data_IF_961301990259
#
_entry.id   IF_961301990259
#
_cell.length_a   1.000
_cell.length_b   1.000
_cell.length_c   1.000
_cell.angle_alpha   90.00
_cell.angle_beta   90.00
_cell.angle_gamma   90.00
#
_symmetry.space_group_name_H-M   'P 1'
#
loop_
_entity.id
_entity.type
_entity.pdbx_description
1 polymer ?
#
# COMPACT_ATOMS: atom_id res chain seq x y z
N UNK A 1 -18.08 35.27 -20.24
CA UNK A 1 -18.18 33.54 -20.15
C UNK A 1 -16.82 33.66 -19.25
N UNK A 2 -17.11 32.91 -17.86
CA UNK A 2 -16.20 32.93 -17.49
C UNK A 2 -15.39 31.57 -17.77
N UNK A 3 -14.04 31.21 -17.67
CA UNK A 3 -13.40 30.04 -18.18
C UNK A 3 -13.90 29.01 -16.88
N UNK A 4 -14.88 28.07 -17.33
CA UNK A 4 -14.61 27.30 -16.40
C UNK A 4 -13.43 26.65 -16.15
N UNK A 5 -12.58 26.93 -14.83
CA UNK A 5 -11.62 26.33 -14.36
C UNK A 5 -11.66 25.04 -14.64
N UNK A 6 -10.85 24.45 -15.40
CA UNK A 6 -10.11 22.97 -15.84
C UNK A 6 -9.30 22.27 -14.42
N UNK A 7 -9.64 21.43 -13.58
CA UNK A 7 -8.67 20.96 -12.52
C UNK A 7 -7.92 19.98 -13.49
N UNK A 8 -6.68 20.17 -12.79
CA UNK A 8 -5.55 19.74 -14.00
C UNK A 8 -4.81 18.32 -13.05
N UNK A 9 -5.19 17.28 -13.10
CA UNK A 9 -4.66 15.89 -12.14
C UNK A 9 -3.63 15.40 -12.79
N UNK A 10 -2.27 15.26 -13.14
CA UNK A 10 -1.54 15.54 -13.45
C UNK A 10 -1.16 13.22 -13.03
N UNK A 11 -1.14 12.85 -13.64
CA UNK A 11 -0.94 10.89 -13.38
C UNK A 11 0.50 10.41 -14.03
N UNK A 12 1.28 9.61 -12.80
CA UNK A 12 2.16 8.94 -12.86
C UNK A 12 2.13 7.34 -12.78
N UNK A 13 1.98 6.83 -13.66
CA UNK A 13 1.78 4.71 -13.49
C UNK A 13 2.23 4.49 -13.92
N UNK A 14 2.94 2.70 -13.79
CA UNK A 14 3.36 2.00 -14.08
C UNK A 14 2.52 1.65 -15.91
N UNK A 15 2.93 2.00 -17.27
CA UNK A 15 2.03 1.91 -18.07
C UNK A 15 1.10 0.56 -18.37
N UNK A 16 1.35 -0.99 -17.36
CA UNK A 16 0.08 -1.91 -17.45
C UNK A 16 -0.97 -1.31 -16.40
N UNK A 17 -1.02 -0.70 -15.23
CA UNK A 17 -2.20 0.67 -15.03
C UNK A 17 -2.79 1.65 -15.71
N UNK A 18 -1.15 1.94 -16.11
CA UNK A 18 -2.10 2.98 -17.30
C UNK A 18 -3.09 2.07 -18.39
N UNK A 19 -2.88 1.45 -19.06
CA UNK A 19 -3.77 0.69 -19.94
C UNK A 19 -4.80 -0.11 -19.24
N UNK A 20 -4.46 -0.16 -17.99
CA UNK A 20 -5.74 -1.09 -17.31
C UNK A 20 -6.64 -0.01 -16.49
N UNK A 21 -6.49 1.50 -16.24
CA UNK A 21 -7.25 2.22 -15.24
C UNK A 21 -7.21 3.47 -16.00
N UNK A 22 -6.72 3.80 -16.74
CA UNK A 22 -7.10 5.04 -17.73
C UNK A 22 -7.39 4.88 -19.09
N UNK A 23 -8.77 4.18 -19.12
CA UNK A 23 -9.55 4.35 -20.10
C UNK A 23 -10.37 5.60 -20.70
N UNK A 24 -10.73 5.69 -22.06
CA UNK A 24 -11.32 6.44 -22.39
C UNK A 24 -12.75 6.48 -21.39
N UNK A 25 -13.08 5.52 -21.13
CA UNK A 25 -14.63 6.04 -20.31
C UNK A 25 -14.21 6.70 -19.07
N UNK A 26 -12.99 6.87 -18.46
CA UNK A 26 -12.49 7.63 -17.29
C UNK A 26 -12.17 8.54 -17.58
N UNK A 27 -11.24 8.85 -18.71
CA UNK A 27 -10.77 10.21 -19.45
C UNK A 27 -12.05 11.15 -19.50
N UNK A 28 -13.01 10.51 -20.53
CA UNK A 28 -14.15 11.46 -20.54
C UNK A 28 -15.34 11.87 -19.68
N UNK A 29 -15.53 10.96 -18.85
CA UNK A 29 -15.75 11.05 -17.32
C UNK A 29 -15.15 12.32 -16.92
N UNK A 30 -13.79 12.34 -16.18
CA UNK A 30 -13.28 13.02 -15.96
C UNK A 30 -13.26 14.34 -16.84
N UNK A 31 -13.33 14.79 -17.68
CA UNK A 31 -13.49 15.54 -18.70
C UNK A 31 -15.26 16.65 -18.65
N UNK A 32 -15.61 15.06 -18.61
CA UNK A 32 -17.50 16.19 -18.42
C UNK A 32 -17.79 16.48 -17.32
N UNK A 33 -16.42 16.49 -15.91
CA UNK A 33 -16.87 16.70 -15.02
C UNK A 33 -15.70 17.75 -14.65
N UNK A 34 -15.10 18.34 -15.44
CA UNK A 34 -14.05 19.42 -15.38
C UNK A 34 -12.53 19.50 -14.91
N UNK A 35 -12.48 18.08 -15.55
CA UNK A 35 -10.97 17.80 -14.74
C UNK A 35 -10.50 17.31 -15.86
N UNK A 36 -8.83 17.38 -15.89
CA UNK A 36 -7.91 17.28 -16.93
C UNK A 36 -6.98 16.30 -16.60
N UNK A 37 -7.00 14.81 -17.02
CA UNK A 37 -6.50 13.94 -16.86
C UNK A 37 -4.89 14.16 -18.11
N UNK A 38 -3.96 14.22 -17.33
CA UNK A 38 -2.92 14.55 -17.74
C UNK A 38 -1.40 13.27 -17.87
N UNK A 39 -0.87 12.84 -18.55
CA UNK A 39 0.23 11.83 -18.69
C UNK A 39 1.57 12.44 -17.97
N UNK A 40 2.26 12.16 -16.86
CA UNK A 40 3.11 12.81 -16.23
C UNK A 40 4.15 11.81 -16.99
N UNK A 41 5.49 12.30 -17.61
CA UNK A 41 6.70 11.50 -18.03
C UNK A 41 7.36 11.95 -16.95
N UNK A 42 7.79 10.46 -16.21
CA UNK A 42 8.66 10.19 -14.99
C UNK A 42 10.33 10.54 -15.48
N UNK A 43 10.73 10.60 -16.73
CA UNK A 43 11.89 10.82 -17.01
C UNK A 43 12.39 12.28 -17.00
N UNK A 44 11.40 13.17 -17.08
CA UNK A 44 11.51 14.76 -16.90
C UNK A 44 11.31 15.27 -15.56
N UNK A 45 11.64 16.38 -15.20
CA UNK A 45 10.93 16.79 -13.90
C UNK A 45 9.71 17.19 -14.28
N UNK A 46 9.28 17.05 -12.57
CA UNK A 46 7.63 17.13 -12.36
C UNK A 46 7.38 18.52 -12.24
N UNK A 47 8.11 18.94 -12.07
CA UNK A 47 7.92 20.45 -11.89
C UNK A 47 7.92 21.75 -13.20
N UNK A 48 8.42 20.93 -13.99
CA UNK A 48 8.67 21.41 -15.58
C UNK A 48 7.00 21.19 -16.35
N UNK A 49 6.11 20.24 -16.12
CA UNK A 49 5.07 19.75 -16.55
C UNK A 49 3.71 20.42 -16.49
N UNK A 50 3.29 20.99 -14.98
CA UNK A 50 3.08 21.34 -14.80
C UNK A 50 2.34 22.79 -15.52
N UNK A 51 1.67 23.88 -14.60
CA UNK A 51 0.93 23.56 -13.10
C UNK A 51 -0.03 22.52 -13.05
N UNK A 52 0.01 21.75 -12.00
CA UNK A 52 -1.00 20.45 -11.61
C UNK A 52 -1.43 20.78 -10.39
N UNK A 53 -2.91 20.87 -10.29
CA UNK A 53 -3.65 20.75 -9.19
C UNK A 53 -3.73 19.44 -8.49
N UNK A 54 -3.26 18.52 -8.83
CA UNK A 54 -3.28 17.55 -8.67
C UNK A 54 -2.31 16.69 -9.00
N UNK A 55 -1.65 15.87 -8.15
CA UNK A 55 -0.61 14.86 -8.96
C UNK A 55 -1.20 13.04 -7.96
N UNK A 56 -1.51 12.15 -8.85
CA UNK A 56 -2.37 10.94 -8.67
C UNK A 56 -0.55 10.23 -9.24
N UNK A 57 -0.74 9.52 -8.50
CA UNK A 57 0.61 8.43 -8.93
C UNK A 57 0.67 7.05 -8.15
N UNK A 58 1.86 6.47 -8.60
CA UNK A 58 1.64 4.35 -8.17
C UNK A 58 3.02 4.45 -9.13
N UNK A 59 4.58 4.96 -8.09
CA UNK A 59 5.80 5.02 -8.36
C UNK A 59 6.24 4.92 -7.10
N UNK A 60 7.27 4.27 -7.01
CA UNK A 60 8.20 4.08 -5.48
C UNK A 60 9.63 4.13 -5.25
N UNK A 61 9.93 4.33 -6.21
CA UNK A 61 11.41 4.85 -6.83
C UNK A 61 12.14 6.00 -5.91
N UNK A 62 13.05 6.20 -5.59
CA UNK A 62 13.74 7.28 -4.83
C UNK A 62 14.06 8.35 -5.66
N UNK A 63 14.35 8.71 -7.04
CA UNK A 63 14.11 9.39 -7.92
C UNK A 63 12.78 10.07 -7.81
N UNK A 64 11.75 9.39 -8.02
CA UNK A 64 10.34 9.89 -8.19
C UNK A 64 9.72 10.37 -6.86
N UNK A 65 10.54 9.88 -5.72
CA UNK A 65 9.68 10.23 -4.18
C UNK A 65 10.85 11.39 -4.53
N UNK A 66 11.48 12.23 -4.83
CA UNK A 66 12.64 13.56 -4.73
C UNK A 66 11.98 14.41 -5.50
N UNK A 67 11.57 13.64 -6.86
CA UNK A 67 10.34 14.70 -7.68
C UNK A 67 9.21 15.51 -6.87
N UNK A 68 8.41 14.20 -6.49
CA UNK A 68 7.68 14.77 -5.69
C UNK A 68 7.52 15.59 -3.97
N UNK A 69 8.74 15.61 -3.52
CA UNK A 69 9.02 16.30 -2.68
C UNK A 69 9.28 17.82 -2.95
N UNK A 70 10.10 18.16 -4.26
CA UNK A 70 10.49 19.43 -5.06
C UNK A 70 9.30 19.77 -5.27
N UNK A 71 8.33 18.84 -6.16
CA UNK A 71 6.74 19.42 -6.90
C UNK A 71 5.81 20.30 -5.28
N UNK A 72 5.98 19.51 -4.15
CA UNK A 72 5.10 19.59 -3.06
C UNK A 72 5.78 21.20 -2.41
N UNK A 73 6.81 21.10 -2.47
CA UNK A 73 7.91 22.57 -2.03
C UNK A 73 7.36 23.85 -2.82
N UNK A 74 7.12 23.49 -4.15
CA UNK A 74 7.00 24.80 -5.20
C UNK A 74 5.59 24.75 -5.76
N UNK A 75 5.09 24.04 -5.12
CA UNK A 75 3.27 24.16 -5.19
C UNK A 75 2.64 23.77 -4.19
N UNK A 76 2.28 24.39 -2.97
CA UNK A 76 2.16 23.73 -1.99
C UNK A 76 0.39 23.45 -1.49
N UNK A 77 -0.14 24.03 -2.93
CA UNK A 77 -1.57 23.77 -2.90
C UNK A 77 -2.06 23.33 -3.55
N UNK A 78 -0.91 22.32 -4.34
CA UNK A 78 -1.21 21.04 -5.21
C UNK A 78 -1.53 19.77 -4.72
N UNK A 79 -1.88 18.81 -4.92
CA UNK A 79 -2.25 17.92 -3.94
C UNK A 79 -1.62 16.54 -4.42
N UNK A 80 -0.87 16.00 -3.94
CA UNK A 80 -0.05 14.63 -4.09
C UNK A 80 -1.04 13.30 -3.30
N UNK A 81 -1.56 12.70 -4.01
CA UNK A 81 -1.87 11.22 -4.27
C UNK A 81 -1.46 10.06 -4.51
N UNK A 82 -1.09 9.45 -3.43
CA UNK A 82 -0.86 9.26 -2.22
C UNK A 82 0.22 10.19 -1.37
N UNK A 83 0.12 10.56 -0.45
CA UNK A 83 1.55 11.23 0.25
C UNK A 83 2.65 10.36 0.52
N UNK A 84 3.91 10.61 -0.10
CA UNK A 84 5.47 9.90 0.31
C UNK A 84 5.12 8.62 1.51
N UNK A 85 5.00 9.71 2.81
CA UNK A 85 4.69 9.59 3.76
C UNK A 85 4.00 8.38 4.26
N UNK A 86 2.69 8.77 3.81
CA UNK A 86 1.52 7.79 4.00
C UNK A 86 1.80 6.30 3.06
N UNK A 87 2.92 6.54 2.02
CA UNK A 87 2.70 5.30 1.20
C UNK A 87 3.88 4.13 1.93
N UNK A 88 5.10 5.18 2.21
CA UNK A 88 5.84 4.52 3.03
C UNK A 88 5.78 3.43 4.53
N UNK A 89 4.56 3.87 5.09
CA UNK A 89 4.04 3.60 6.38
C UNK A 89 4.02 1.75 5.59
N UNK A 90 3.09 1.80 4.40
CA UNK A 90 2.21 0.57 4.09
C UNK A 90 3.00 -0.64 3.62
N UNK A 91 4.53 -0.08 2.84
CA UNK A 91 5.59 -1.05 2.64
C UNK A 91 6.32 -2.09 3.67
N UNK A 92 5.95 -1.32 4.88
CA UNK A 92 6.26 -2.21 6.36
C UNK A 92 5.19 -3.00 6.85
N UNK A 93 4.65 -4.54 6.86
CA UNK A 93 3.93 -5.01 7.18
C UNK A 93 3.51 -4.72 8.96
N UNK A 94 4.75 -4.32 9.84
CA UNK A 94 4.13 -3.87 11.20
C UNK A 94 3.72 -2.51 11.18
N UNK A 95 4.29 -1.56 10.43
CA UNK A 95 3.40 -0.14 10.43
C UNK A 95 2.08 -0.26 9.74
N UNK A 96 2.07 -0.98 8.71
CA UNK A 96 0.80 -1.09 7.74
C UNK A 96 -0.31 -1.26 8.98
N UNK A 97 -0.26 -2.28 9.62
CA UNK A 97 -1.28 -2.84 10.77
C UNK A 97 -0.96 -2.61 11.77
N UNK A 98 -0.27 -1.31 12.37
CA UNK A 98 -0.35 -0.55 13.74
C UNK A 98 -1.76 0.26 14.09
N UNK A 99 -2.00 0.83 12.59
CA UNK A 99 -3.25 1.61 12.57
C UNK A 99 -4.20 0.62 13.16
N UNK A 100 -4.34 -0.81 12.84
CA UNK A 100 -5.61 -1.40 12.69
C UNK A 100 -5.84 -1.69 14.70
N UNK A 101 -4.52 -1.34 15.40
CA UNK A 101 -4.22 -1.77 16.85
C UNK A 101 -4.51 -0.34 17.47
N UNK A 102 -4.28 0.39 16.86
CA UNK A 102 -5.09 1.75 17.62
C UNK A 102 -6.31 2.13 17.07
N UNK A 103 -7.19 1.84 16.04
CA UNK A 103 -8.70 1.56 16.04
C UNK A 103 -9.36 1.61 17.66
N UNK A 104 -9.90 2.67 18.29
CA UNK A 104 -11.03 2.91 19.01
C UNK A 104 -12.06 2.41 18.55
N UNK A 105 -12.81 1.14 18.44
CA UNK A 105 -14.74 1.14 17.93
C UNK A 105 -15.46 1.29 19.30
N UNK A 106 -16.24 2.27 19.24
CA UNK A 106 -17.13 2.46 20.53
C UNK A 106 -18.53 1.15 20.58
N UNK A 107 -18.16 0.37 19.58
CA UNK A 107 -19.31 -0.80 19.33
C UNK A 107 -18.42 -1.94 20.46
N UNK A 108 -19.12 -2.49 21.32
CA UNK A 108 -19.03 -4.03 21.88
C UNK A 108 -18.99 -4.95 21.36
N UNK A 109 -19.85 -5.17 20.10
CA UNK A 109 -20.48 -6.47 19.65
C UNK A 109 -19.69 -6.61 18.45
N UNK A 110 -18.92 -6.04 18.17
CA UNK A 110 -17.73 -6.32 16.51
C UNK A 110 -16.54 -6.17 17.45
N UNK A 111 -15.89 -6.93 16.63
CA UNK A 111 -14.23 -7.15 16.81
C UNK A 111 -13.87 -6.71 15.78
N UNK A 112 -12.87 -5.86 15.46
CA UNK A 112 -11.87 -6.01 14.72
C UNK A 112 -10.48 -5.75 15.12
N UNK A 113 -9.41 -6.51 14.49
CA UNK A 113 -8.42 -6.80 14.95
C UNK A 113 -7.61 -7.65 13.86
N UNK A 114 -5.77 -7.67 14.24
CA UNK A 114 -4.78 -8.86 13.32
C UNK A 114 -5.02 -9.83 13.85
N UNK A 115 -4.86 -10.94 13.45
CA UNK A 115 -4.51 -12.07 13.98
C UNK A 115 -3.12 -11.93 14.29
N UNK A 116 -2.81 -12.65 15.91
CA UNK A 116 -1.40 -12.98 16.58
C UNK A 116 -0.42 -12.71 15.41
N UNK A 117 0.41 -12.12 15.81
CA UNK A 117 2.13 -12.21 14.99
C UNK A 117 3.28 -11.93 15.61
N UNK A 118 4.62 -12.21 15.05
CA UNK A 118 5.65 -11.95 15.36
C UNK A 118 6.56 -12.01 14.53
N UNK A 119 7.55 -10.94 14.55
CA UNK A 119 8.27 -10.34 13.74
C UNK A 119 10.14 -10.85 14.06
N UNK A 120 10.52 -11.75 13.47
CA UNK A 120 11.45 -12.68 13.47
C UNK A 120 12.68 -12.41 12.55
N UNK A 121 13.35 -11.52 12.76
CA UNK A 121 14.97 -10.84 12.22
C UNK A 121 15.79 -12.21 12.06
N UNK A 122 15.91 -12.79 12.80
CA UNK A 122 17.60 -13.43 13.05
C UNK A 122 17.00 -14.66 13.17
N UNK A 123 17.88 -15.58 12.26
CA UNK A 123 17.53 -17.17 12.25
C UNK A 123 17.87 -18.04 13.69
N UNK A 124 18.76 -17.52 14.45
CA UNK A 124 19.05 -18.07 15.30
C UNK A 124 18.03 -18.25 16.60
N UNK A 125 16.02 -17.16 16.09
CA UNK A 125 15.29 -16.94 17.07
C UNK A 125 13.94 -18.02 16.48
N UNK A 126 14.42 -18.61 15.03
CA UNK A 126 14.01 -19.26 14.22
C UNK A 126 13.54 -20.71 15.31
N UNK A 127 14.66 -20.95 16.06
CA UNK A 127 14.97 -22.26 16.46
C UNK A 127 13.81 -22.40 18.27
N UNK A 128 14.06 -20.51 18.40
CA UNK A 128 13.19 -20.73 20.00
C UNK A 128 11.67 -21.17 20.20
N UNK A 129 11.96 -21.86 20.74
CA UNK A 129 10.35 -23.31 20.94
C UNK A 129 9.06 -22.07 21.74
N UNK A 130 9.83 -20.91 22.45
CA UNK A 130 9.12 -20.04 22.98
C UNK A 130 8.20 -19.12 21.54
N UNK A 131 8.74 -19.35 21.08
CA UNK A 131 8.31 -18.18 19.70
C UNK A 131 7.06 -19.25 19.41
N UNK A 132 7.31 -20.21 18.97
CA UNK A 132 6.11 -21.32 18.52
C UNK A 132 4.70 -21.56 19.33
N UNK A 133 5.64 -21.45 20.91
CA UNK A 133 4.11 -21.73 22.13
C UNK A 133 3.52 -20.35 22.17
N UNK A 134 4.10 -19.37 21.35
CA UNK A 134 3.50 -18.25 21.85
C UNK A 134 2.38 -18.08 20.77
N UNK A 135 2.21 -18.69 19.64
CA UNK A 135 1.32 -18.46 18.36
C UNK A 135 0.45 -19.91 18.44
N UNK A 136 -1.07 -20.10 18.13
CA UNK A 136 -1.43 -20.70 17.85
C UNK A 136 -1.05 -21.71 15.88
N UNK A 137 -0.96 -22.51 16.24
CA UNK A 137 -0.75 -23.65 14.87
C UNK A 137 -2.32 -23.76 14.04
N UNK A 138 -2.09 -23.89 12.55
CA UNK A 138 -1.30 -23.21 11.90
C UNK A 138 -0.62 -21.83 11.60
N UNK A 139 0.50 -21.89 11.34
CA UNK A 139 0.84 -20.37 11.15
C UNK A 139 1.37 -19.99 9.89
N UNK A 140 0.68 -18.83 9.18
CA UNK A 140 1.55 -18.18 7.94
C UNK A 140 2.66 -17.46 8.24
N UNK A 141 3.81 -17.46 7.30
CA UNK A 141 5.09 -16.83 7.61
C UNK A 141 4.99 -16.26 5.75
N UNK A 142 5.37 -14.59 6.27
CA UNK A 142 5.55 -13.79 5.26
C UNK A 142 6.63 -12.97 5.13
N UNK A 143 7.12 -12.59 4.45
CA UNK A 143 8.80 -11.87 3.97
C UNK A 143 8.38 -10.32 5.06
N UNK A 144 9.27 -9.67 5.38
CA UNK A 144 8.81 -8.80 6.41
C UNK A 144 8.49 -7.23 5.18
N UNK A 145 9.05 -7.43 4.44
CA UNK A 145 8.80 -6.26 2.95
C UNK A 145 7.29 -6.83 2.23
N UNK A 146 6.72 -5.82 2.40
CA UNK A 146 5.28 -6.46 2.12
C UNK A 146 5.01 -5.60 0.70
N UNK A 147 5.62 -4.82 -0.06
CA UNK A 147 6.25 -4.05 -1.61
C UNK A 147 6.82 -4.71 -2.52
N UNK A 148 6.61 -4.64 -3.63
CA UNK A 148 8.08 -4.08 -4.85
C UNK A 148 8.14 -5.34 -5.34
N UNK A 149 8.02 -6.33 -5.09
CA UNK A 149 8.81 -7.89 -6.10
C UNK A 149 8.09 -8.99 -5.82
N UNK A 150 8.49 -10.01 -6.89
CA UNK A 150 7.63 -11.67 -6.54
C UNK A 150 8.34 -12.26 -5.49
N UNK A 151 9.67 -11.76 -4.95
CA UNK A 151 10.05 -11.81 -3.30
C UNK A 151 9.29 -11.47 -2.41
N UNK A 152 8.65 -10.53 -2.27
CA UNK A 152 7.29 -10.22 -1.28
C UNK A 152 6.32 -11.25 -0.93
N UNK A 153 6.03 -11.67 -2.25
CA UNK A 153 4.23 -12.69 -2.12
C UNK A 153 5.10 -14.02 -1.94
N UNK A 154 6.23 -14.69 -1.65
CA UNK A 154 6.41 -15.39 -1.18
C UNK A 154 5.98 -16.11 0.48
N UNK A 155 5.40 -17.04 0.98
CA UNK A 155 4.32 -17.10 2.06
C UNK A 155 4.79 -18.40 1.91
N UNK A 156 4.65 -18.78 3.05
CA UNK A 156 4.63 -20.57 3.23
C UNK A 156 3.79 -20.69 4.70
N UNK A 157 3.35 -21.35 4.69
CA UNK A 157 1.82 -22.38 5.98
C UNK A 157 2.72 -23.33 6.41
N UNK A 158 2.96 -22.95 7.88
CA UNK A 158 3.56 -24.08 8.29
C UNK A 158 3.23 -24.40 10.18
N UNK A 159 2.88 -25.66 9.87
CA UNK A 159 2.32 -26.71 10.71
C UNK A 159 2.60 -26.81 12.04
N UNK A 160 4.10 -26.72 12.25
CA UNK A 160 4.75 -27.46 13.36
C UNK A 160 6.27 -26.83 13.47
N UNK A 161 6.66 -26.93 14.43
CA UNK A 161 7.99 -26.17 15.08
C UNK A 161 9.11 -26.25 14.06
N UNK A 162 9.17 -27.23 13.41
CA UNK A 162 10.55 -27.41 12.32
C UNK A 162 10.36 -26.68 11.34
N UNK A 163 9.26 -26.71 10.66
CA UNK A 163 8.18 -25.82 9.35
C UNK A 163 8.99 -24.57 9.45
N UNK A 164 9.56 -23.78 10.81
CA UNK A 164 10.07 -22.52 10.48
C UNK A 164 11.55 -22.67 10.40
N UNK A 165 11.95 -23.57 10.76
CA UNK A 165 14.00 -23.61 10.06
C UNK A 165 14.39 -23.49 8.81
N UNK A 166 13.00 -23.63 7.70
CA UNK A 166 13.13 -23.47 6.37
C UNK A 166 13.09 -21.76 5.92
N UNK A 167 12.67 -21.40 6.84
CA UNK A 167 11.98 -20.23 6.73
C UNK A 167 13.26 -19.15 6.42
N UNK A 168 13.49 -17.77 5.72
CA UNK A 168 14.34 -16.59 5.50
C UNK A 168 14.08 -15.60 6.41
N UNK A 169 14.57 -15.28 7.36
CA UNK A 169 14.42 -13.75 8.30
C UNK A 169 14.84 -12.35 7.32
N UNK A 170 14.36 -11.45 6.75
CA UNK A 170 13.16 -11.25 8.19
C UNK A 170 11.94 -11.76 7.55
N UNK A 171 11.29 -11.93 8.83
CA UNK A 171 10.01 -12.83 8.63
C UNK A 171 8.91 -12.36 9.30
N UNK A 172 8.04 -12.23 9.08
CA UNK A 172 6.53 -11.77 9.59
C UNK A 172 5.74 -13.22 9.72
N UNK A 173 5.56 -13.97 11.44
CA UNK A 173 4.85 -15.17 11.86
C UNK A 173 3.38 -15.08 12.18
N UNK A 174 2.43 -15.60 11.54
CA UNK A 174 1.08 -14.63 11.79
C UNK A 174 0.34 -16.33 12.12
N UNK A 175 -0.83 -15.99 13.16
CA UNK A 175 -1.43 -16.90 13.44
C UNK A 175 -2.34 -17.39 12.15
N UNK A 176 -2.71 -18.23 11.50
CA UNK A 176 -3.55 -18.33 10.23
C UNK A 176 -5.03 -18.80 10.85
N UNK A 177 -6.00 -17.50 10.25
CA UNK A 177 -6.76 -17.90 10.59
C UNK A 177 -7.86 -18.47 9.53
N UNK A 178 -8.87 -19.69 9.65
CA UNK A 178 -9.44 -20.56 8.64
C UNK A 178 -10.57 -19.31 8.74
N UNK A 179 -11.06 -19.13 7.81
CA UNK A 179 -11.61 -18.03 6.80
C UNK A 179 -12.54 -18.66 5.61
N UNK A 180 -12.72 -19.85 5.53
CA UNK A 180 -13.90 -20.66 4.78
C UNK A 180 -13.35 -20.43 3.52
N UNK A 181 -12.50 -19.81 3.27
CA UNK A 181 -11.74 -19.72 1.94
C UNK A 181 -12.25 -18.40 0.96
N UNK A 182 -12.69 -17.90 1.43
CA UNK A 182 -13.18 -16.48 1.27
C UNK A 182 -12.07 -15.02 1.77
N UNK A 183 -11.89 -14.49 0.90
CA UNK A 183 -11.25 -13.00 1.62
C UNK A 183 -12.29 -11.90 0.86
N UNK A 184 -12.46 -10.84 1.82
CA UNK A 184 -13.18 -9.84 1.64
C UNK A 184 -12.26 -8.64 1.13
N UNK A 185 -11.84 -8.10 -0.11
CA UNK A 185 -11.09 -7.05 -0.32
C UNK A 185 -12.27 -5.59 -0.21
N UNK A 186 -11.94 -4.92 0.73
CA UNK A 186 -12.41 -3.55 0.56
C UNK A 186 -11.87 -2.89 -0.43
N UNK A 187 -12.31 -2.01 -1.38
CA UNK A 187 -11.65 -0.73 -1.96
C UNK A 187 -11.92 0.37 -1.74
N UNK A 188 -11.26 1.39 -1.10
CA UNK A 188 -11.39 2.70 -0.52
C UNK A 188 -10.91 3.68 -2.03
N UNK A 189 -11.90 4.96 -2.11
CA UNK A 189 -11.50 6.20 -2.79
C UNK A 189 -12.10 7.00 -2.04
N UNK A 190 -10.81 7.74 -0.95
CA UNK A 190 -11.10 9.03 -0.04
C UNK A 190 -12.64 8.47 0.59
N UNK A 191 -13.49 9.25 1.20
CA UNK A 191 -15.07 8.73 1.64
C UNK A 191 -15.69 7.59 1.29
N UNK A 192 -15.45 6.53 -0.37
CA UNK A 192 -16.31 5.92 -1.29
C UNK A 192 -15.54 4.67 -1.04
N UNK A 193 -16.35 3.77 -0.08
CA UNK A 193 -15.97 2.02 0.26
C UNK A 193 -16.89 1.56 -0.56
N UNK A 194 -15.81 0.56 -1.16
CA UNK A 194 -16.81 -0.85 -1.73
C UNK A 194 -16.17 -2.15 -1.80
#
# INVERSE_FOLDING_TARGET
MAEEKLFRVGYALLLKKQSSFIRDSLVNLARSRGIDLVRIDPNRNLTDQGPFDCVLHKLYDDDWRNQLNEFTANYPNAVVLDSPESIERLHNRISMLQVVSELKIDDRTETVGIPKQIVINDKAKLFDRRIWKALKSPVIAKPLVADGSAKSHKMALVYNHEGLNSLKPPVVVQEFVNHGGVIFKVYVVGERVR
#
